data_IF_884582264221
#
_entry.id   IF_884582264221
#
_cell.length_a   1.000
_cell.length_b   1.000
_cell.length_c   1.000
_cell.angle_alpha   90.00
_cell.angle_beta   90.00
_cell.angle_gamma   90.00
#
_symmetry.space_group_name_H-M   'P 1'
#
loop_
_entity.id
_entity.type
_entity.pdbx_description
1 polymer ?
#
# COMPACT_ATOMS: atom_id res chain seq x y z
N UNK A 1 8.87 4.06 18.38
CA UNK A 1 7.79 5.23 17.53
C UNK A 1 6.88 4.69 16.85
N UNK A 2 6.83 2.93 16.26
CA UNK A 2 6.20 1.99 15.53
C UNK A 2 4.74 2.11 16.39
N UNK A 3 5.20 1.32 17.75
CA UNK A 3 4.24 0.97 18.74
C UNK A 3 3.59 2.57 19.40
N UNK A 4 4.50 3.43 19.24
CA UNK A 4 3.57 4.81 19.75
C UNK A 4 2.41 4.95 19.65
N UNK A 5 2.83 4.88 17.66
CA UNK A 5 2.18 5.19 16.80
C UNK A 5 0.65 4.29 16.99
N UNK A 6 0.64 2.65 16.75
CA UNK A 6 -0.12 2.24 17.22
C UNK A 6 -0.92 2.51 17.82
N UNK A 7 -0.43 3.17 19.34
CA UNK A 7 -1.26 2.99 20.40
C UNK A 7 -1.98 4.42 20.65
N UNK A 8 -1.26 5.71 19.95
CA UNK A 8 -1.88 6.73 19.64
C UNK A 8 -3.13 6.99 18.07
N UNK A 9 -3.00 6.10 17.58
CA UNK A 9 -4.12 5.85 16.11
C UNK A 9 -5.14 4.60 17.11
N UNK A 10 -4.69 4.20 17.96
CA UNK A 10 -6.02 2.96 18.22
C UNK A 10 -5.94 2.24 17.50
N UNK A 11 -5.23 2.14 17.01
CA UNK A 11 -5.04 0.78 15.73
C UNK A 11 -5.16 -0.53 16.77
N UNK A 12 -6.61 -1.72 16.11
CA UNK A 12 -6.41 -2.71 16.82
C UNK A 12 -6.22 -4.19 16.04
N UNK A 13 -5.96 -3.93 14.76
CA UNK A 13 -5.07 -4.69 13.66
C UNK A 13 -4.12 -3.64 12.90
N UNK A 14 -2.91 -4.22 12.42
CA UNK A 14 -1.73 -3.96 12.26
C UNK A 14 -1.17 -4.27 11.12
N UNK A 15 -1.22 -4.06 9.83
CA UNK A 15 -0.75 -4.67 8.29
C UNK A 15 0.54 -3.92 8.38
N UNK A 16 1.95 -5.12 7.87
CA UNK A 16 3.18 -4.24 8.01
C UNK A 16 3.89 -4.92 6.90
N UNK A 17 4.17 -4.58 6.03
CA UNK A 17 5.26 -4.82 4.58
C UNK A 17 6.88 -4.63 5.11
N UNK A 18 8.00 -5.21 4.70
CA UNK A 18 9.11 -5.12 5.21
C UNK A 18 9.20 -5.46 6.52
N UNK A 19 8.17 -5.97 7.07
CA UNK A 19 8.56 -6.14 8.96
C UNK A 19 9.49 -6.99 9.30
N UNK A 20 9.98 -8.37 8.23
CA UNK A 20 11.15 -9.12 8.36
C UNK A 20 11.26 -9.85 9.94
N UNK A 21 12.29 -9.27 10.79
CA UNK A 21 11.91 -9.58 12.14
C UNK A 21 11.38 -8.42 12.76
N UNK A 22 10.37 -7.53 12.89
CA UNK A 22 10.41 -6.69 13.54
C UNK A 22 9.17 -6.56 13.75
N UNK A 23 8.01 -7.47 13.27
CA UNK A 23 6.62 -7.83 13.96
C UNK A 23 6.66 -7.80 15.45
N UNK A 24 7.83 -8.94 15.99
CA UNK A 24 7.26 -9.81 17.01
C UNK A 24 8.28 -8.29 17.83
N UNK A 25 9.25 -7.58 17.58
CA UNK A 25 9.92 -6.72 18.38
C UNK A 25 8.92 -5.70 18.74
N UNK A 26 7.92 -5.16 17.96
CA UNK A 26 6.97 -4.01 17.83
C UNK A 26 6.12 -4.41 18.54
N UNK A 27 5.54 -6.18 18.54
CA UNK A 27 4.64 -6.49 19.96
C UNK A 27 5.12 -6.33 21.06
N UNK A 28 6.51 -6.89 21.24
CA UNK A 28 7.19 -6.52 22.38
C UNK A 28 7.01 -5.55 23.37
N UNK A 29 7.19 -4.41 22.00
CA UNK A 29 7.39 -3.04 22.35
C UNK A 29 6.28 -2.45 23.41
N UNK A 30 4.97 -3.04 22.36
CA UNK A 30 3.66 -2.83 23.11
C UNK A 30 3.35 -3.06 24.08
N UNK A 31 4.07 -4.56 24.27
CA UNK A 31 3.39 -5.18 25.65
C UNK A 31 4.07 -4.31 26.95
N UNK A 32 5.22 -3.67 26.45
CA UNK A 32 5.91 -3.09 27.58
C UNK A 32 5.61 -1.73 28.06
N UNK A 33 4.44 -1.28 27.36
CA UNK A 33 3.76 -0.13 27.00
C UNK A 33 1.82 -0.70 27.89
N UNK A 34 1.73 -1.73 28.15
CA UNK A 34 0.65 -2.15 28.81
C UNK A 34 -0.09 -2.18 27.58
N UNK A 35 0.42 -2.71 26.24
CA UNK A 35 -0.95 -3.32 25.08
C UNK A 35 -0.68 -4.61 24.34
N UNK A 36 -1.79 -5.47 24.70
CA UNK A 36 -1.01 -6.69 24.81
C UNK A 36 -1.20 -7.48 22.78
N UNK A 37 -0.49 -7.59 21.84
CA UNK A 37 -0.89 -7.62 20.82
C UNK A 37 -0.01 -9.03 20.32
N UNK A 38 -0.82 -9.90 19.26
CA UNK A 38 -0.75 -10.85 18.96
C UNK A 38 0.34 -10.98 17.75
N UNK A 39 1.34 -11.28 17.25
CA UNK A 39 2.59 -11.33 16.57
C UNK A 39 2.46 -12.33 15.58
N UNK A 40 1.81 -11.98 14.15
CA UNK A 40 1.64 -13.30 12.98
C UNK A 40 2.82 -12.38 12.21
N UNK A 41 3.84 -13.43 11.88
CA UNK A 41 4.87 -12.83 11.24
C UNK A 41 5.17 -14.30 9.71
N UNK A 42 5.17 -13.71 8.62
CA UNK A 42 6.66 -14.25 7.64
C UNK A 42 8.03 -13.35 7.35
N UNK A 43 8.66 -13.79 6.15
CA UNK A 43 10.14 -13.78 6.00
C UNK A 43 10.00 -12.03 5.81
N UNK A 44 8.79 -11.35 5.34
CA UNK A 44 8.65 -10.24 4.74
C UNK A 44 7.66 -9.26 5.58
N UNK A 45 6.50 -9.84 5.27
CA UNK A 45 5.29 -9.14 5.74
C UNK A 45 4.96 -9.52 7.19
N UNK A 46 4.22 -8.79 7.96
CA UNK A 46 3.86 -8.82 9.86
C UNK A 46 2.37 -8.99 9.93
N UNK A 47 1.57 -9.04 10.52
CA UNK A 47 0.44 -8.76 11.04
C UNK A 47 0.37 -8.31 12.78
N UNK A 48 0.11 -7.51 12.96
CA UNK A 48 -0.51 -7.63 14.92
C UNK A 48 -1.88 -7.10 15.02
N UNK A 49 -2.14 -7.80 15.99
CA UNK A 49 -3.47 -8.00 16.35
C UNK A 49 -3.90 -8.10 17.98
N UNK A 50 -4.72 -7.20 18.94
CA UNK A 50 -5.59 -7.28 19.51
C UNK A 50 -6.34 -8.31 19.68
N UNK A 51 -6.80 -9.31 18.90
CA UNK A 51 -8.15 -10.37 18.72
C UNK A 51 -7.05 -11.19 18.90
N UNK A 52 -7.78 -12.47 19.27
CA UNK A 52 -7.44 -13.91 19.23
C UNK A 52 -7.04 -14.24 17.99
N UNK A 53 -6.08 -15.29 17.46
CA UNK A 53 -5.43 -15.56 16.03
C UNK A 53 -6.05 -16.84 16.02
N UNK A 54 -7.22 -17.71 15.29
CA UNK A 54 -7.56 -19.06 15.28
C UNK A 54 -6.49 -19.48 14.32
N UNK A 55 -5.77 -18.96 13.68
CA UNK A 55 -4.85 -19.50 12.41
C UNK A 55 -4.14 -18.79 11.14
N UNK A 56 -3.17 -19.00 11.05
CA UNK A 56 -2.41 -18.27 10.01
C UNK A 56 -1.55 -18.94 9.04
N UNK A 57 -1.72 -18.48 8.02
CA UNK A 57 -0.34 -18.79 7.22
C UNK A 57 0.46 -17.65 5.78
N UNK A 58 1.66 -18.59 5.49
CA UNK A 58 2.05 -17.65 4.97
C UNK A 58 2.09 -18.09 3.40
N UNK A 59 1.64 -16.89 3.19
CA UNK A 59 1.41 -17.07 1.30
C UNK A 59 2.26 -16.38 0.62
N UNK A 60 2.16 -16.52 -1.03
CA UNK A 60 3.33 -15.60 -1.22
C UNK A 60 2.76 -14.60 -1.66
N UNK A 61 3.91 -13.16 -1.21
CA UNK A 61 3.75 -11.74 -0.95
C UNK A 61 3.07 -11.64 -0.16
N UNK A 62 2.66 -12.44 0.72
CA UNK A 62 1.84 -12.15 1.89
C UNK A 62 1.37 -12.90 3.39
N UNK A 63 1.42 -11.98 4.20
CA UNK A 63 0.98 -13.18 5.67
C UNK A 63 -0.34 -13.26 5.84
N UNK A 64 -1.47 -14.06 6.05
CA UNK A 64 -2.65 -14.28 6.51
C UNK A 64 -3.20 -14.70 7.97
N UNK A 65 -4.20 -13.94 8.69
CA UNK A 65 -4.28 -14.26 10.06
C UNK A 65 -6.06 -14.56 9.56
N UNK A 66 -6.64 -15.32 10.68
CA UNK A 66 -8.29 -15.49 10.59
C UNK A 66 -8.17 -15.03 12.18
N UNK A 67 -9.30 -14.41 12.68
CA UNK A 67 -9.23 -13.30 13.56
C UNK A 67 -10.56 -13.62 14.07
N UNK A 68 -10.79 -13.95 15.72
CA UNK A 68 -11.83 -13.74 16.22
C UNK A 68 -12.34 -12.51 17.08
N UNK A 69 -13.24 -11.76 16.48
CA UNK A 69 -13.80 -10.48 16.86
C UNK A 69 -14.74 -10.51 17.43
N UNK A 70 -15.16 -10.67 19.04
CA UNK A 70 -16.59 -11.17 19.42
C UNK A 70 -17.28 -12.23 18.96
N UNK A 71 -16.51 -13.42 18.62
CA UNK A 71 -17.36 -14.64 18.01
C UNK A 71 -17.81 -14.19 16.76
N UNK A 72 -17.35 -13.36 16.25
CA UNK A 72 -17.18 -13.20 14.77
C UNK A 72 -15.93 -13.01 14.08
N UNK A 73 -15.60 -14.11 12.63
CA UNK A 73 -14.20 -14.59 11.97
C UNK A 73 -14.04 -13.16 11.03
N UNK A 74 -13.06 -12.65 11.58
CA UNK A 74 -12.39 -11.50 10.36
C UNK A 74 -10.86 -12.34 9.63
N UNK A 75 -10.29 -12.00 8.41
CA UNK A 75 -9.14 -12.82 7.78
C UNK A 75 -8.77 -11.58 7.45
N UNK A 76 -7.76 -11.25 7.43
CA UNK A 76 -6.66 -10.16 7.70
C UNK A 76 -5.46 -10.46 6.64
N UNK A 77 -4.77 -10.13 5.47
CA UNK A 77 -4.17 -10.41 4.73
C UNK A 77 -3.57 -9.14 5.24
N UNK A 78 -1.47 -9.33 5.17
CA UNK A 78 -0.69 -8.00 5.37
C UNK A 78 0.36 -8.77 4.01
N UNK A 79 0.48 -7.38 3.30
CA UNK A 79 0.72 -7.74 1.82
C UNK A 79 1.84 -7.02 1.61
N UNK A 80 3.04 -7.24 0.88
CA UNK A 80 4.16 -6.44 0.37
C UNK A 80 4.62 -7.55 -1.15
N UNK A 81 3.71 -6.36 -1.61
CA UNK A 81 4.24 -7.15 -3.44
C UNK A 81 5.45 -6.62 -4.13
N UNK A 82 5.59 -7.44 -5.49
CA UNK A 82 7.07 -7.17 -6.12
C UNK A 82 7.24 -6.06 -6.32
N UNK A 83 8.21 -5.00 -5.71
CA UNK A 83 8.68 -3.90 -6.10
C UNK A 83 9.42 -3.81 -7.46
N UNK A 84 10.00 -4.70 -8.02
CA UNK A 84 10.29 -4.21 -9.08
C UNK A 84 9.38 -4.42 -10.33
N UNK A 85 10.05 -4.45 -11.12
CA UNK A 85 8.95 -4.25 -12.88
C UNK A 85 7.96 -2.72 -12.12
N UNK A 86 8.72 -1.79 -11.36
CA UNK A 86 7.79 -0.32 -11.08
C UNK A 86 7.46 0.44 -12.14
N UNK A 87 6.80 -0.25 -13.08
CA UNK A 87 6.00 0.45 -14.79
C UNK A 87 5.80 2.12 -14.18
N UNK A 88 5.57 2.58 -13.51
CA UNK A 88 4.97 3.99 -12.99
C UNK A 88 6.16 4.77 -13.14
N UNK A 89 7.37 3.99 -13.26
CA UNK A 89 8.39 5.02 -13.35
C UNK A 89 8.76 5.25 -14.68
N UNK A 90 8.41 4.44 -15.73
CA UNK A 90 8.31 4.43 -16.92
C UNK A 90 7.48 5.75 -17.42
N UNK A 91 6.74 6.40 -17.52
CA UNK A 91 5.75 7.44 -17.87
C UNK A 91 6.86 9.03 -17.25
N UNK A 92 7.73 8.73 -16.07
CA UNK A 92 8.52 10.11 -15.69
C UNK A 92 9.95 9.60 -16.36
N UNK A 93 10.21 9.12 -17.24
CA UNK A 93 11.19 8.67 -17.56
C UNK A 93 12.39 8.58 -17.45
N UNK A 94 12.12 7.40 -16.23
CA UNK A 94 12.61 6.36 -15.58
C UNK A 94 12.83 5.14 -15.83
N UNK A 95 14.08 3.95 -15.62
CA UNK A 95 14.12 2.69 -16.10
C UNK A 95 12.76 2.23 -14.52
N UNK A 96 12.27 1.01 -14.91
CA UNK A 96 11.02 0.03 -14.06
C UNK A 96 11.98 -0.80 -12.95
N UNK A 97 12.99 -0.81 -12.79
CA UNK A 97 13.87 -1.70 -11.74
C UNK A 97 13.91 -3.33 -12.21
N UNK A 98 13.37 -3.34 -13.68
CA UNK A 98 13.02 -4.92 -14.60
C UNK A 98 14.31 -5.81 -14.36
N UNK A 99 14.54 -6.54 -13.86
CA UNK A 99 15.73 -7.92 -14.25
C UNK A 99 15.58 -7.84 -15.71
N UNK A 100 16.89 -8.36 -16.00
CA UNK A 100 17.45 -8.81 -17.14
C UNK A 100 16.79 -10.60 -17.70
N UNK A 101 16.40 -10.94 -18.76
CA UNK A 101 15.88 -10.14 -19.87
C UNK A 101 14.72 -9.45 -20.46
N UNK A 102 14.40 -8.82 -19.20
CA UNK A 102 12.75 -7.80 -19.00
C UNK A 102 12.72 -6.93 -19.87
N UNK A 103 11.98 -6.31 -20.68
CA UNK A 103 11.71 -4.76 -21.65
C UNK A 103 11.79 -3.78 -20.55
N UNK A 104 12.82 -2.68 -21.17
CA UNK A 104 13.64 -1.58 -20.27
C UNK A 104 14.64 -2.09 -19.04
N UNK A 105 14.59 -3.57 -18.60
CA UNK A 105 15.49 -3.70 -18.18
C UNK A 105 17.12 -3.28 -18.30
N UNK A 106 17.66 -2.78 -19.35
CA UNK A 106 18.67 -2.02 -19.95
C UNK A 106 18.97 -0.83 -19.04
N UNK A 107 17.90 0.38 -18.45
CA UNK A 107 17.86 1.65 -17.78
C UNK A 107 17.88 1.00 -16.39
N UNK A 108 17.58 -0.40 -15.49
CA UNK A 108 18.11 -0.49 -14.49
C UNK A 108 16.65 0.44 -13.89
N UNK A 109 17.37 0.87 -12.60
CA UNK A 109 16.41 2.63 -12.20
C UNK A 109 16.59 3.72 -12.63
N UNK A 110 17.87 3.93 -13.56
CA UNK A 110 18.18 5.08 -14.30
C UNK A 110 17.34 6.06 -15.01
N UNK A 111 17.29 7.16 -15.42
CA UNK A 111 17.04 8.29 -16.22
C UNK A 111 17.36 7.72 -17.52
N UNK A 112 16.59 7.43 -18.08
CA UNK A 112 16.07 6.89 -19.58
C UNK A 112 16.85 8.02 -20.76
N UNK A 113 17.92 7.90 -21.52
CA UNK A 113 17.87 9.07 -22.49
C UNK A 113 16.78 9.66 -23.77
N UNK A 114 16.12 8.07 -24.00
CA UNK A 114 15.01 8.43 -24.99
C UNK A 114 13.74 9.17 -24.49
N UNK A 115 13.53 9.97 -22.81
CA UNK A 115 12.96 10.21 -22.24
C UNK A 115 11.55 9.57 -21.47
N UNK A 116 10.20 9.74 -20.93
CA UNK A 116 8.71 9.32 -20.67
C UNK A 116 8.50 8.44 -21.83
N UNK A 117 8.38 6.72 -21.53
CA UNK A 117 7.49 6.03 -22.23
C UNK A 117 6.30 6.28 -21.82
N UNK A 118 4.75 6.82 -22.68
CA UNK A 118 4.10 6.95 -22.53
C UNK A 118 2.74 6.56 -23.43
N UNK A 119 3.24 5.66 -24.10
CA UNK A 119 2.19 4.24 -24.41
C UNK A 119 1.75 3.45 -23.38
N UNK A 120 0.74 3.74 -23.00
CA UNK A 120 -0.25 2.66 -22.12
C UNK A 120 0.01 1.22 -22.37
N UNK A 121 0.41 0.81 -23.55
CA UNK A 121 -0.19 -0.89 -23.38
C UNK A 121 1.22 -1.25 -23.15
N UNK A 122 2.77 -0.04 -23.39
CA UNK A 122 4.02 -0.44 -23.49
C UNK A 122 4.03 -0.80 -21.70
N UNK A 123 3.37 0.49 -20.92
CA UNK A 123 3.65 0.63 -19.25
C UNK A 123 2.88 -0.75 -19.07
N UNK A 124 1.62 -0.79 -19.59
CA UNK A 124 1.00 -2.05 -18.71
C UNK A 124 1.69 -3.58 -18.96
N UNK A 125 2.01 -3.98 -19.88
CA UNK A 125 2.74 -5.00 -20.34
C UNK A 125 4.26 -5.40 -19.41
N UNK A 126 4.82 -3.95 -18.81
CA UNK A 126 6.14 -3.88 -18.11
C UNK A 126 5.20 -4.45 -16.64
N UNK A 127 4.18 -3.44 -16.60
CA UNK A 127 3.29 -4.05 -14.93
C UNK A 127 2.68 -5.63 -14.95
N UNK A 128 2.43 -6.18 -16.02
CA UNK A 128 1.97 -7.52 -16.23
C UNK A 128 3.02 -8.20 -15.89
N UNK A 129 4.16 -8.10 -16.17
CA UNK A 129 5.28 -8.91 -16.00
C UNK A 129 5.78 -8.95 -14.46
N UNK A 130 5.32 -8.50 -13.54
CA UNK A 130 5.69 -8.01 -12.62
C UNK A 130 4.89 -9.06 -11.85
N UNK A 131 4.39 -10.04 -11.89
CA UNK A 131 3.36 -11.08 -11.25
C UNK A 131 2.25 -10.46 -10.24
N UNK A 132 2.28 -8.93 -10.17
CA UNK A 132 1.54 -8.98 -9.13
C UNK A 132 0.00 -9.09 -9.24
N UNK A 133 -0.47 -8.66 -10.46
CA UNK A 133 -2.07 -9.32 -10.61
C UNK A 133 -2.05 -10.63 -10.35
N UNK A 134 -1.08 -11.82 -10.69
CA UNK A 134 -1.47 -13.33 -10.06
C UNK A 134 -1.62 -13.84 -8.76
N UNK A 135 -0.70 -12.66 -8.16
CA UNK A 135 -0.99 -13.01 -6.63
C UNK A 135 -1.87 -12.74 -6.24
N UNK A 136 -2.65 -11.13 -6.76
CA UNK A 136 -3.91 -10.79 -5.75
C UNK A 136 -5.21 -11.50 -6.73
N UNK A 137 -4.88 -12.05 -7.87
CA UNK A 137 -5.53 -13.48 -8.03
C UNK A 137 -5.81 -14.43 -7.35
N UNK A 138 -4.78 -15.11 -7.03
CA UNK A 138 -4.66 -15.93 -6.03
C UNK A 138 -5.25 -15.91 -4.38
N UNK A 139 -5.19 -14.51 -4.17
CA UNK A 139 -5.96 -13.80 -3.27
C UNK A 139 -7.27 -14.06 -3.43
N UNK A 140 -7.32 -13.54 -3.94
CA UNK A 140 -8.74 -13.39 -4.15
C UNK A 140 -9.67 -14.54 -4.19
N UNK A 141 -9.40 -15.64 -4.87
CA UNK A 141 -9.69 -16.73 -4.79
C UNK A 141 -9.52 -17.23 -3.20
N UNK A 142 -8.31 -17.67 -2.73
CA UNK A 142 -8.61 -17.65 -0.95
C UNK A 142 -9.69 -16.47 -0.21
N UNK A 143 -9.77 -15.53 -0.69
CA UNK A 143 -10.66 -14.58 0.24
C UNK A 143 -12.07 -15.26 -0.02
N UNK A 144 -12.42 -15.43 -1.36
CA UNK A 144 -13.52 -16.50 -1.82
C UNK A 144 -13.86 -17.48 -0.87
N UNK A 145 -12.90 -18.36 -0.67
CA UNK A 145 -12.88 -19.34 0.17
C UNK A 145 -13.29 -19.10 1.60
N UNK A 146 -12.22 -17.70 2.28
CA UNK A 146 -12.69 -17.71 3.60
C UNK A 146 -14.10 -17.02 3.68
N UNK A 147 -14.93 -15.78 3.12
CA UNK A 147 -16.17 -15.58 2.97
C UNK A 147 -17.05 -16.87 3.20
N UNK A 148 -16.80 -17.58 2.14
CA UNK A 148 -17.85 -18.98 1.96
C UNK A 148 -17.88 -19.69 3.42
N UNK A 149 -17.05 -19.56 4.18
CA UNK A 149 -16.78 -19.74 5.11
C UNK A 149 -17.00 -18.55 6.59
N UNK A 150 -17.71 -18.03 6.04
CA UNK A 150 -18.62 -17.18 6.81
C UNK A 150 -17.67 -15.84 7.74
N UNK A 151 -15.89 -15.48 6.45
CA UNK A 151 -15.53 -14.80 7.56
C UNK A 151 -15.77 -13.33 6.60
N UNK A 152 -15.49 -12.03 7.50
CA UNK A 152 -15.09 -10.78 6.88
C UNK A 152 -13.67 -10.81 6.24
N UNK A 153 -13.36 -10.30 4.93
CA UNK A 153 -12.07 -9.96 4.70
C UNK A 153 -11.52 -8.76 4.18
N UNK A 154 -10.09 -8.50 4.92
CA UNK A 154 -9.41 -7.28 4.84
C UNK A 154 -8.13 -7.68 4.32
N UNK A 155 -7.69 -6.99 3.20
CA UNK A 155 -6.42 -6.92 2.67
C UNK A 155 -5.85 -5.73 2.96
N UNK A 156 -4.53 -5.21 3.10
CA UNK A 156 -3.97 -4.34 3.19
C UNK A 156 -2.14 -4.74 2.84
N UNK A 157 -1.51 -3.41 2.59
CA UNK A 157 -0.21 -3.30 2.63
C UNK A 157 0.55 -2.53 1.28
N UNK A 158 1.71 -2.23 0.66
CA UNK A 158 2.41 -1.95 0.17
C UNK A 158 2.63 -2.86 -1.28
N UNK A 159 1.68 -2.60 -2.18
CA UNK A 159 1.32 -3.29 -3.61
C UNK A 159 2.12 -2.53 -4.54
N UNK A 160 3.15 -2.39 -4.20
CA UNK A 160 4.60 -1.39 -5.22
C UNK A 160 3.22 -1.09 -6.38
N UNK A 161 2.31 -0.54 -6.63
CA UNK A 161 1.60 -0.37 -8.07
C UNK A 161 0.39 0.70 -7.90
N UNK A 162 0.64 1.70 -8.15
CA UNK A 162 -0.65 2.84 -8.48
C UNK A 162 -2.00 2.24 -7.94
N UNK A 163 -2.95 3.07 -8.12
CA UNK A 163 -4.54 2.59 -8.06
C UNK A 163 -5.02 3.00 -9.60
N UNK A 164 -6.24 2.00 -10.23
CA UNK A 164 -6.62 1.83 -11.18
C UNK A 164 -7.66 2.98 -10.89
N UNK A 165 -7.56 4.07 -9.88
CA UNK A 165 -8.74 4.87 -9.46
C UNK A 165 -7.90 6.20 -9.94
N UNK A 166 -6.70 6.37 -9.90
CA UNK A 166 -5.41 6.91 -9.29
C UNK A 166 -5.08 7.98 -10.50
N UNK A 167 -4.78 6.80 -11.68
CA UNK A 167 -4.39 7.42 -13.15
C UNK A 167 -5.27 7.48 -13.85
N UNK A 168 -6.30 8.64 -13.92
CA UNK A 168 -7.40 8.58 -14.65
C UNK A 168 -7.34 9.77 -15.79
N UNK A 169 -8.06 10.19 -16.61
CA UNK A 169 -7.89 11.39 -17.27
C UNK A 169 -7.88 12.65 -16.69
N UNK A 170 -8.47 12.73 -15.54
CA UNK A 170 -8.30 14.02 -14.42
C UNK A 170 -7.34 14.21 -14.48
N UNK A 171 -6.11 13.26 -13.56
CA UNK A 171 -4.70 13.35 -13.51
C UNK A 171 -3.87 12.86 -14.72
N UNK A 172 -4.15 12.74 -15.62
CA UNK A 172 -3.24 12.50 -16.81
C UNK A 172 -2.30 13.33 -17.02
N UNK A 173 -2.38 14.99 -16.91
CA UNK A 173 -1.25 15.66 -16.77
C UNK A 173 -0.65 15.89 -15.39
N UNK A 174 -0.62 15.73 -14.20
CA UNK A 174 -0.78 15.87 -12.69
C UNK A 174 0.73 15.03 -12.21
N UNK A 175 1.45 15.08 -11.50
CA UNK A 175 2.60 14.11 -10.83
C UNK A 175 3.68 13.43 -12.24
N UNK A 176 3.77 13.96 -12.93
CA UNK A 176 4.65 13.48 -13.98
C UNK A 176 3.84 12.58 -14.61
N UNK A 177 2.61 11.91 -14.57
CA UNK A 177 2.13 10.73 -15.42
C UNK A 177 2.36 11.63 -16.98
N UNK A 178 2.65 12.33 -17.70
CA UNK A 178 2.88 12.79 -18.69
C UNK A 178 1.70 12.09 -20.14
N UNK A 179 0.80 12.67 -19.57
CA UNK A 179 -0.75 12.20 -20.50
C UNK A 179 -1.09 10.98 -20.16
N UNK A 180 -0.38 9.61 -19.13
CA UNK A 180 -0.53 8.33 -19.11
C UNK A 180 -2.15 8.27 -18.80
N UNK A 181 -2.60 7.68 -18.89
CA UNK A 181 -3.75 6.83 -18.16
C UNK A 181 -3.98 4.71 -17.93
N UNK A 182 -4.04 4.79 -17.03
CA UNK A 182 -3.75 3.52 -16.80
C UNK A 182 -4.44 2.96 -15.83
N UNK A 183 -5.35 1.76 -16.00
CA UNK A 183 -6.12 0.97 -14.75
C UNK A 183 -5.33 0.06 -14.34
N UNK A 184 -4.18 0.44 -13.38
CA UNK A 184 -3.34 -0.34 -12.84
C UNK A 184 -3.57 -2.31 -12.48
N UNK A 185 -3.31 -2.94 -13.02
CA UNK A 185 -4.27 -4.24 -12.97
C UNK A 185 -4.26 -5.08 -11.37
N UNK A 186 -3.44 -4.62 -10.56
CA UNK A 186 -3.73 -5.70 -9.47
C UNK A 186 -4.69 -4.90 -8.82
N UNK A 187 -5.03 -3.63 -8.50
CA UNK A 187 -6.15 -2.57 -7.97
C UNK A 187 -7.04 -3.08 -8.94
N UNK A 188 -7.62 -2.90 -9.93
CA UNK A 188 -8.47 -3.20 -11.17
C UNK A 188 -8.85 -4.89 -10.64
N UNK A 189 -8.02 -6.20 -11.07
CA UNK A 189 -8.70 -7.17 -10.34
C UNK A 189 -9.64 -7.07 -9.20
N UNK A 190 -8.79 -6.66 -7.78
CA UNK A 190 -9.59 -6.34 -6.70
C UNK A 190 -11.15 -5.53 -7.16
N UNK A 191 -10.79 -4.27 -7.76
CA UNK A 191 -12.20 -3.85 -8.15
C UNK A 191 -13.51 -4.68 -8.40
N UNK A 192 -12.87 -5.38 -9.49
CA UNK A 192 -13.58 -6.85 -10.43
C UNK A 192 -14.16 -7.03 -9.61
N UNK A 193 -13.79 -7.83 -8.51
CA UNK A 193 -13.96 -8.73 -7.52
C UNK A 193 -14.89 -8.70 -6.35
N UNK A 194 -15.22 -7.12 -6.68
CA UNK A 194 -16.04 -6.36 -5.40
C UNK A 194 -15.24 -6.14 -4.31
N UNK A 195 -14.27 -6.02 -4.22
CA UNK A 195 -13.35 -5.06 -2.91
C UNK A 195 -13.61 -4.24 -3.30
N UNK A 196 -13.39 -3.11 -1.85
CA UNK A 196 -13.59 -1.76 -1.56
C UNK A 196 -12.49 -1.29 -0.79
N UNK A 197 -11.99 -0.16 -1.87
CA UNK A 197 -10.93 0.34 -1.28
C UNK A 197 -11.06 1.39 -0.54
N UNK A 198 -10.79 1.29 0.90
CA UNK A 198 -11.47 2.40 2.28
C UNK A 198 -10.60 3.66 1.98
N UNK A 199 -9.88 3.74 1.19
CA UNK A 199 -9.01 5.21 1.64
C UNK A 199 -10.30 6.04 -0.23
N UNK A 200 -10.36 5.46 -1.47
CA UNK A 200 -11.27 5.84 -2.28
C UNK A 200 -12.13 5.78 -2.37
N UNK A 201 -12.97 4.84 -1.09
CA UNK A 201 -14.42 4.57 -1.15
C UNK A 201 -14.85 5.66 -0.30
N UNK A 202 -13.94 6.46 0.92
CA UNK A 202 -14.23 7.52 1.60
C UNK A 202 -13.60 9.03 0.47
N UNK A 203 -12.81 8.90 -0.05
CA UNK A 203 -11.91 9.99 -0.82
C UNK A 203 -11.66 9.75 -2.54
N UNK A 204 -13.15 10.05 -3.19
CA UNK A 204 -13.33 9.19 -4.59
C UNK A 204 -12.58 10.00 -5.45
N UNK A 205 -12.19 11.46 -5.11
CA UNK A 205 -11.64 12.82 -6.22
C UNK A 205 -10.42 12.57 -6.16
N UNK A 206 -8.96 11.94 -6.74
CA UNK A 206 -8.03 11.88 -6.94
C UNK A 206 -7.28 13.36 -7.55
N UNK A 207 -7.94 14.32 -7.48
CA UNK A 207 -7.18 15.55 -8.28
C UNK A 207 -7.05 16.11 -6.80
N UNK A 208 -7.88 16.07 -6.14
CA UNK A 208 -8.52 16.96 -4.47
C UNK A 208 -7.56 15.72 -3.48
N UNK A 209 -7.57 14.53 -3.69
CA UNK A 209 -7.30 13.77 -2.53
C UNK A 209 -6.35 12.56 -3.04
N UNK A 210 -5.42 13.31 -3.75
CA UNK A 210 -4.22 11.94 -4.49
C UNK A 210 -4.06 10.58 -3.37
N UNK A 211 -3.76 11.08 -1.83
CA UNK A 211 -3.97 10.23 -0.96
C UNK A 211 -2.23 9.54 -0.93
N UNK A 212 -1.04 10.19 -1.75
CA UNK A 212 0.46 9.86 -1.84
C UNK A 212 1.01 9.23 -0.59
N UNK A 213 1.06 8.08 -0.49
CA UNK A 213 1.90 7.28 0.58
C UNK A 213 3.32 7.18 0.00
N UNK A 214 3.68 7.36 -0.61
CA UNK A 214 5.16 7.00 -1.42
C UNK A 214 5.10 8.46 -2.36
N UNK A 215 6.83 9.02 -2.13
CA UNK A 215 7.58 8.79 -1.02
C UNK A 215 7.25 9.92 0.05
N UNK A 216 7.06 9.51 1.19
CA UNK A 216 7.33 10.51 2.26
C UNK A 216 8.33 10.97 2.45
N UNK A 217 8.07 12.25 3.38
CA UNK A 217 9.12 13.63 3.54
C UNK A 217 9.41 13.09 5.07
N UNK A 218 10.21 12.23 5.12
CA UNK A 218 10.44 11.14 6.61
C UNK A 218 11.75 12.41 6.76
N UNK A 219 11.70 13.52 8.21
CA UNK A 219 12.29 14.25 8.55
C UNK A 219 14.11 13.63 8.99
N UNK A 220 14.00 12.27 9.35
CA UNK A 220 15.06 11.62 9.98
C UNK A 220 16.13 10.87 9.34
N UNK A 221 15.41 11.03 7.74
CA UNK A 221 16.21 10.21 6.46
C UNK A 221 17.00 11.60 5.68
N UNK A 222 17.78 11.49 5.09
CA UNK A 222 18.68 12.26 3.95
C UNK A 222 17.63 11.76 2.89
N UNK A 223 17.63 12.93 1.90
CA UNK A 223 16.73 13.13 0.59
C UNK A 223 16.66 12.08 -0.21
N UNK A 224 18.05 12.00 -0.37
CA UNK A 224 18.85 11.22 -1.41
C UNK A 224 18.55 9.69 -1.35
N UNK A 225 17.72 9.73 -0.14
CA UNK A 225 17.80 7.68 0.43
C UNK A 225 16.19 7.94 0.42
N UNK A 226 15.42 8.91 -0.10
CA UNK A 226 13.88 8.46 0.16
C UNK A 226 13.27 8.67 -1.45
N UNK A 227 14.02 9.15 -2.69
CA UNK A 227 13.80 9.14 -3.67
C UNK A 227 14.66 8.15 -4.88
N UNK A 228 13.75 8.20 -5.69
CA UNK A 228 14.62 7.14 -7.00
C UNK A 228 14.41 7.46 -8.07
N UNK A 229 13.59 8.22 -8.09
CA UNK A 229 13.75 9.37 -9.60
C UNK A 229 13.82 10.48 -9.04
N UNK A 230 15.05 11.29 -9.17
CA UNK A 230 15.46 12.55 -8.26
C UNK A 230 14.99 13.69 -9.42
N UNK A 231 14.67 13.79 -10.55
CA UNK A 231 14.27 14.77 -11.83
C UNK A 231 12.47 14.54 -11.55
N UNK A 232 11.80 13.26 -11.16
CA UNK A 232 10.34 13.46 -11.24
C UNK A 232 9.67 13.51 -10.42
N UNK A 233 8.33 14.06 -9.97
CA UNK A 233 7.33 13.93 -9.70
C UNK A 233 7.09 12.37 -9.40
N UNK A 234 7.41 11.61 -8.26
CA UNK A 234 6.89 9.79 -7.88
C UNK A 234 6.30 9.83 -7.36
N UNK A 235 5.33 10.52 -6.66
CA UNK A 235 4.71 10.48 -5.52
C UNK A 235 3.09 9.77 -6.12
N UNK A 236 2.59 8.80 -5.89
CA UNK A 236 1.83 7.86 -5.97
C UNK A 236 1.32 7.23 -4.56
N UNK A 237 -0.31 6.72 -4.38
CA UNK A 237 -0.66 5.95 -3.75
C UNK A 237 -0.57 4.35 -4.01
N UNK A 238 0.42 3.66 -3.38
CA UNK A 238 0.59 2.28 -3.14
C UNK A 238 0.41 1.52 -1.96
N UNK A 239 -0.03 2.05 -1.14
CA UNK A 239 -0.22 1.37 0.22
C UNK A 239 -2.22 1.76 0.39
N UNK A 240 -2.74 0.50 0.42
CA UNK A 240 -4.01 0.15 0.82
C UNK A 240 -4.61 -0.18 1.50
N UNK A 241 -6.25 -0.06 2.13
CA UNK A 241 -6.63 -1.30 2.47
C UNK A 241 -7.73 -1.33 2.13
N UNK A 242 -8.06 -2.57 1.68
CA UNK A 242 -9.76 -2.93 1.13
C UNK A 242 -10.32 -4.23 2.05
N UNK A 243 -11.77 -3.47 2.46
CA UNK A 243 -12.60 -5.44 2.36
C UNK A 243 -13.22 -5.81 1.85
N UNK A 244 -13.32 -7.09 1.60
CA UNK A 244 -14.34 -8.07 1.02
C UNK A 244 -15.50 -7.24 1.00
N UNK A 245 -16.10 -8.08 -0.69
CA UNK A 245 -17.93 -7.65 -0.82
C UNK A 245 -18.22 -8.79 0.01
N UNK A 246 -19.59 -8.55 0.39
CA UNK A 246 -20.55 -9.20 1.54
C UNK A 246 -20.17 -9.22 2.85
N UNK A 247 -19.04 -8.48 2.67
CA UNK A 247 -18.26 -8.19 4.55
C UNK A 247 -19.57 -7.81 5.71
N UNK A 248 -19.39 -8.04 6.52
CA UNK A 248 -19.58 -7.60 7.93
C UNK A 248 -19.12 -5.87 7.88
N UNK A 249 -18.49 -5.64 7.52
CA UNK A 249 -17.22 -4.86 8.11
C UNK A 249 -17.99 -3.62 7.15
N UNK A 250 -18.51 -2.51 8.00
CA UNK A 250 -18.66 -0.72 7.24
C UNK A 250 -17.83 0.13 7.40
N UNK A 251 -17.04 0.75 6.61
CA UNK A 251 -16.13 1.73 6.73
C UNK A 251 -16.65 3.28 7.59
N UNK A 252 -15.88 3.47 8.54
CA UNK A 252 -16.36 4.78 9.08
C UNK A 252 -15.41 5.80 9.17
N UNK A 253 -14.13 5.64 8.46
CA UNK A 253 -13.38 6.42 8.45
C UNK A 253 -12.00 5.91 7.58
N UNK A 254 -11.34 6.96 6.78
CA UNK A 254 -10.30 6.63 6.68
C UNK A 254 -9.43 7.88 6.29
N UNK A 255 -8.29 7.82 6.17
CA UNK A 255 -7.25 8.75 6.06
C UNK A 255 -5.95 8.02 6.24
N UNK A 256 -4.70 8.88 6.77
CA UNK A 256 -2.96 8.62 6.46
C UNK A 256 -2.41 9.36 7.57
N UNK A 257 -1.51 8.45 7.91
CA UNK A 257 -0.92 8.72 9.18
C UNK A 257 0.81 8.97 8.79
N UNK A 258 1.41 9.67 9.22
CA UNK A 258 2.83 10.04 8.63
C UNK A 258 2.95 11.84 8.02
N UNK A 259 4.58 11.90 7.62
CA UNK A 259 4.50 13.34 7.85
C UNK A 259 3.25 13.96 6.96
N UNK A 260 3.24 15.47 6.62
CA UNK A 260 2.30 15.80 5.66
C UNK A 260 3.28 16.08 4.83
N UNK A 261 4.40 16.08 4.12
CA UNK A 261 4.95 16.18 3.13
C UNK A 261 5.59 15.05 2.28
N UNK A 262 5.79 15.06 1.37
CA UNK A 262 6.35 14.33 0.10
C UNK A 262 7.50 14.27 -0.39
N UNK A 263 8.37 13.64 -0.98
CA UNK A 263 9.54 13.89 -1.91
C UNK A 263 9.16 14.44 -2.97
N UNK A 264 9.15 15.17 -3.77
CA UNK A 264 9.02 15.88 -5.49
C UNK A 264 10.60 16.38 -5.60
N UNK A 265 10.91 15.69 -6.79
CA UNK A 265 12.27 16.02 -7.02
C UNK A 265 12.99 16.80 -6.91
N UNK A 266 13.37 15.43 -5.83
CA UNK A 266 14.21 15.30 -4.93
C UNK A 266 14.19 16.44 -4.00
N UNK A 267 13.72 17.03 -3.34
CA UNK A 267 12.84 18.09 -2.57
C UNK A 267 12.16 17.79 -1.73
N UNK A 268 11.90 18.12 -0.63
CA UNK A 268 10.98 18.10 0.84
C UNK A 268 9.80 18.79 0.18
N UNK A 269 8.36 18.44 -0.26
CA UNK A 269 7.74 19.48 -0.59
C UNK A 269 6.36 19.06 0.44
N UNK A 270 5.59 19.87 1.22
CA UNK A 270 4.05 19.88 2.09
C UNK A 270 3.24 19.85 0.83
N UNK A 271 2.07 18.66 1.02
CA UNK A 271 0.95 18.06 0.58
C UNK A 271 0.10 19.63 0.29
N UNK A 272 -0.08 19.94 -0.85
CA UNK A 272 -1.29 21.14 -0.93
C UNK A 272 -2.47 20.36 -1.21
N UNK A 273 -2.97 19.26 -0.83
CA UNK A 273 -4.30 17.98 -1.04
C UNK A 273 -5.35 18.48 -0.17
N UNK A 274 -6.47 17.87 -0.34
CA UNK A 274 -7.18 18.26 0.48
C UNK A 274 -7.57 16.77 1.57
N UNK A 275 -6.31 15.66 1.44
CA UNK A 275 -6.01 14.72 1.85
C UNK A 275 -6.09 14.65 3.17
N UNK A 276 -7.13 13.52 4.02
CA UNK A 276 -7.03 13.85 5.31
C UNK A 276 -5.78 12.57 6.31
N UNK A 277 -4.79 14.40 6.73
CA UNK A 277 -4.08 13.22 7.20
C UNK A 277 -4.63 13.00 9.08
N UNK A 278 -5.04 11.93 9.32
CA UNK A 278 -5.20 11.43 10.51
C UNK A 278 -4.52 11.51 12.04
N UNK A 279 -2.81 11.61 11.58
CA UNK A 279 -1.91 11.87 12.24
C UNK A 279 -0.56 12.03 11.65
N UNK A 280 0.10 13.33 12.20
CA UNK A 280 1.66 13.71 11.03
C UNK A 280 2.13 13.70 12.49
N UNK A 281 3.05 12.75 12.92
CA UNK A 281 4.11 12.89 14.08
C UNK A 281 5.29 13.93 13.75
N UNK A 282 6.52 13.90 14.60
CA UNK A 282 7.34 15.11 14.21
C UNK A 282 8.43 13.69 14.08
N UNK A 283 8.53 12.97 14.10
CA UNK A 283 9.83 11.72 14.00
C UNK A 283 8.88 10.50 12.70
N UNK A 284 9.52 10.21 12.27
CA UNK A 284 9.43 9.35 10.96
C UNK A 284 10.38 8.13 11.01
N UNK A 285 10.27 7.06 10.41
CA UNK A 285 10.86 5.98 10.53
C UNK A 285 10.96 5.12 8.97
N UNK A 286 10.28 5.78 7.93
CA UNK A 286 9.66 4.83 6.98
C UNK A 286 9.84 5.79 5.88
N UNK A 287 9.97 6.18 4.36
CA UNK A 287 9.60 6.33 3.45
C UNK A 287 8.66 6.11 2.95
N UNK A 288 7.47 4.99 3.24
CA UNK A 288 5.91 5.17 3.14
C UNK A 288 5.33 6.08 4.18
N UNK A 289 3.98 6.34 4.21
CA UNK A 289 2.90 6.86 4.67
C UNK A 289 2.37 5.83 4.86
N UNK A 290 1.73 5.53 6.21
CA UNK A 290 0.68 4.51 6.55
C UNK A 290 -1.58 4.85 6.19
N UNK A 291 -1.47 3.99 5.70
CA UNK A 291 -2.66 4.13 5.37
C UNK A 291 -3.85 3.80 7.09
N UNK A 292 -4.73 4.21 7.37
CA UNK A 292 -5.37 3.99 8.47
C UNK A 292 -7.11 3.93 8.38
N UNK A 293 -7.71 3.05 8.43
CA UNK A 293 -9.26 2.48 8.27
C UNK A 293 -9.70 2.04 9.41
N UNK A 294 -11.40 2.41 9.65
CA UNK A 294 -12.00 2.31 10.79
C UNK A 294 -13.24 1.69 10.58
N UNK A 295 -13.37 0.49 10.88
CA UNK A 295 -14.80 -0.59 10.46
C UNK A 295 -15.34 -1.09 11.68
N UNK A 296 -16.75 -0.76 11.13
CA UNK A 296 -17.79 -0.95 12.53
C UNK A 296 -17.78 -2.37 12.11
N UNK A 297 -17.90 -3.72 12.58
CA UNK A 297 -18.04 -4.39 12.70
C UNK A 297 -19.69 -4.85 12.99
N UNK A 298 -20.72 -4.80 12.04
CA UNK A 298 -22.09 -5.70 12.13
C UNK A 298 -22.01 -7.24 12.27
#
# INVERSE_FOLDING_TARGET
MVADLIIDTQASIVLLSEANKATNAIAAALEKKGRKFTAVSSGDTGLLTEFPVEDSADQRWMVKARLNIGGKRVTAYAAHLEYRWYATYLPRGYGAGVPAPGEYSEFGWNKMPGGPVTDPVAVQRVNLASGRPDVLSAFIDDAKAEAAAGSSVLLGGDFNEPSALDWTPATANLFDHHGVVLPWESTRRLQQAGFADAYRTTYPNPVTHPGFTWPAANPDAPVDQLTWTPEADERDRIDYIFAGPGSALTLTGAGIVGPRGSIVRNTRQDENTQDNFIASPPKWVTDHKAVLATYRLG
#
